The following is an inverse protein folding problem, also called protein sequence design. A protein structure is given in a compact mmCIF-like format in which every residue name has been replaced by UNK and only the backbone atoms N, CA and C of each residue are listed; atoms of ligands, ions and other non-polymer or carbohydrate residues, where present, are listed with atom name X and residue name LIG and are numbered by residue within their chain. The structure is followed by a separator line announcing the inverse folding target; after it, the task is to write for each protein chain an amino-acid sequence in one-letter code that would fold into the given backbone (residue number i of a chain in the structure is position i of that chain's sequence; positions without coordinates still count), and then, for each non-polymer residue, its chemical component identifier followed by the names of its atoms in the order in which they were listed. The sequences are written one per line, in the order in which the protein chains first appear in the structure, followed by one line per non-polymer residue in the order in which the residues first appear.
data_IF_013632048437
#
_entry.id   IF_013632048437
#
_cell.length_a   1.000
_cell.length_b   1.000
_cell.length_c   1.000
_cell.angle_alpha   90.00
_cell.angle_beta   90.00
_cell.angle_gamma   90.00
#
_symmetry.space_group_name_H-M   'P 1'
#
loop_
_entity.id
_entity.type
_entity.pdbx_description
1 polymer ?
#
# COMPACT_ATOMS: atom_id res chain seq x y z
N UNK A 1 41.57 31.83 7.57
CA UNK A 1 40.11 32.02 8.06
C UNK A 1 39.37 32.46 6.75
N UNK A 2 39.29 31.56 5.84
CA UNK A 2 38.59 31.97 4.74
C UNK A 2 37.41 30.95 4.08
N UNK A 3 37.23 30.33 4.80
CA UNK A 3 36.64 28.50 4.37
C UNK A 3 35.37 28.81 5.23
N UNK A 4 34.65 29.50 5.85
CA UNK A 4 33.21 29.04 6.66
C UNK A 4 32.35 29.93 5.82
N UNK A 5 32.90 30.53 4.87
CA UNK A 5 31.60 31.30 3.85
C UNK A 5 31.54 30.66 2.88
N UNK A 6 32.39 30.00 2.66
CA UNK A 6 31.82 28.86 1.20
C UNK A 6 31.41 28.18 1.22
N UNK A 7 31.33 27.70 2.66
CA UNK A 7 29.90 26.61 2.86
C UNK A 7 28.36 27.18 2.90
N UNK A 8 28.13 28.20 3.19
CA UNK A 8 26.71 28.83 3.37
C UNK A 8 26.92 29.19 1.96
N UNK A 9 27.50 29.43 1.01
CA UNK A 9 26.82 29.94 -0.04
C UNK A 9 26.23 28.62 -1.51
N UNK A 10 27.23 27.62 -0.97
CA UNK A 10 26.44 26.53 -1.64
C UNK A 10 25.18 25.68 -1.04
N UNK A 11 24.77 26.04 0.13
CA UNK A 11 23.30 25.01 0.51
C UNK A 11 22.19 26.25 0.58
N UNK A 12 22.23 27.47 0.03
CA UNK A 12 21.32 28.30 -0.94
C UNK A 12 20.68 27.89 -1.89
N UNK A 13 21.48 27.23 -2.67
CA UNK A 13 21.28 27.04 -3.89
C UNK A 13 20.35 26.00 -4.13
N UNK A 14 20.35 24.92 -2.96
CA UNK A 14 19.44 23.66 -3.10
C UNK A 14 18.27 23.99 -3.21
N UNK A 15 17.76 25.04 -2.34
CA UNK A 15 16.44 25.53 -2.36
C UNK A 15 15.26 26.16 -3.36
N UNK A 16 15.98 26.23 -4.59
CA UNK A 16 14.71 26.98 -5.70
C UNK A 16 14.89 25.95 -7.03
N UNK A 17 14.46 24.84 -6.81
CA UNK A 17 13.98 23.97 -7.64
C UNK A 17 12.20 23.79 -7.71
N UNK A 18 11.56 24.98 -7.25
CA UNK A 18 10.55 24.77 -7.25
C UNK A 18 9.62 24.56 -8.27
N UNK A 19 9.20 23.23 -8.71
CA UNK A 19 8.75 23.06 -9.40
C UNK A 19 7.04 23.66 -10.15
N UNK A 20 6.53 24.37 -10.73
CA UNK A 20 5.55 25.10 -10.97
C UNK A 20 5.34 23.88 -12.51
N UNK A 21 4.54 23.13 -11.96
CA UNK A 21 3.65 22.73 -12.60
C UNK A 21 2.30 22.68 -13.04
N UNK A 22 2.19 23.37 -14.22
CA UNK A 22 0.77 24.15 -14.88
C UNK A 22 0.21 22.97 -15.20
N UNK A 23 -0.97 22.73 -14.83
CA UNK A 23 -2.07 21.77 -14.95
C UNK A 23 -2.49 22.12 -16.10
N UNK A 24 -2.58 21.77 -17.39
CA UNK A 24 -2.75 21.69 -18.53
C UNK A 24 -4.56 20.59 -18.19
N UNK A 25 -5.51 21.30 -18.67
CA UNK A 25 -7.01 20.34 -18.49
C UNK A 25 -7.22 19.46 -19.84
N UNK A 26 -6.20 18.04 -20.11
CA UNK A 26 -6.17 17.55 -21.11
C UNK A 26 -7.86 16.44 -20.32
N UNK A 27 -8.36 16.88 -20.91
CA UNK A 27 -9.73 15.57 -20.75
C UNK A 27 -9.10 14.28 -22.13
N UNK A 28 -8.62 13.56 -20.84
CA UNK A 28 -7.85 12.15 -21.37
C UNK A 28 -9.24 11.13 -21.49
N UNK A 29 -9.37 10.08 -22.16
CA UNK A 29 -10.21 9.38 -22.44
C UNK A 29 -9.72 8.44 -21.31
N UNK A 30 -10.85 7.44 -20.93
CA UNK A 30 -10.94 6.72 -18.79
C UNK A 30 -10.34 5.59 -19.15
N UNK A 31 -9.04 5.74 -19.88
CA UNK A 31 -8.79 3.81 -20.21
C UNK A 31 -7.10 4.26 -20.29
N UNK A 32 -6.68 5.27 -19.72
CA UNK A 32 -5.04 5.35 -19.50
C UNK A 32 -4.87 5.24 -17.75
N UNK A 33 -3.76 3.99 -17.59
CA UNK A 33 -3.50 3.97 -16.40
C UNK A 33 -2.68 5.09 -16.33
N UNK A 34 -2.41 5.58 -15.44
CA UNK A 34 -1.26 6.79 -15.43
C UNK A 34 -0.35 6.39 -15.72
N UNK A 35 0.89 7.11 -16.26
CA UNK A 35 2.24 6.68 -16.43
C UNK A 35 2.69 6.79 -14.57
N UNK A 36 1.97 7.92 -13.26
CA UNK A 36 2.38 7.38 -12.36
C UNK A 36 2.12 5.89 -11.95
N UNK A 37 0.94 4.83 -12.27
CA UNK A 37 0.94 3.98 -11.24
C UNK A 37 1.77 2.84 -11.85
N UNK A 38 1.64 2.84 -13.32
CA UNK A 38 3.04 1.93 -13.93
C UNK A 38 3.99 2.35 -12.89
N UNK A 39 4.32 3.43 -12.70
CA UNK A 39 5.95 4.06 -11.94
C UNK A 39 5.63 3.63 -10.57
N UNK A 40 4.79 3.78 -9.87
CA UNK A 40 3.99 3.00 -8.14
C UNK A 40 4.15 1.54 -8.55
N UNK A 41 3.77 1.08 -9.00
CA UNK A 41 3.51 -0.32 -8.85
C UNK A 41 4.71 -1.15 -9.48
N UNK A 42 5.76 -0.82 -10.05
CA UNK A 42 7.04 -0.70 -10.25
C UNK A 42 8.16 -0.76 -9.10
N UNK A 43 8.28 0.29 -8.00
CA UNK A 43 8.70 0.24 -6.94
C UNK A 43 8.21 -0.11 -5.81
N UNK A 44 7.07 -0.89 -5.92
CA UNK A 44 6.43 -1.38 -4.91
C UNK A 44 7.44 -2.78 -5.47
N UNK A 45 6.85 -3.68 -6.60
CA UNK A 45 7.60 -4.69 -7.17
C UNK A 45 8.61 -5.12 -6.95
N UNK A 46 9.97 -4.00 -7.22
CA UNK A 46 11.42 -3.88 -6.92
C UNK A 46 12.02 -3.35 -5.62
N UNK A 47 11.32 -2.75 -5.18
CA UNK A 47 12.07 -1.76 -3.93
C UNK A 47 11.54 -2.12 -2.58
N UNK A 48 9.90 -2.37 -2.42
CA UNK A 48 8.70 -2.65 -1.35
C UNK A 48 8.53 -0.65 -0.91
N UNK A 49 8.51 0.14 -1.76
CA UNK A 49 8.47 1.29 -1.59
C UNK A 49 7.08 1.35 -0.98
N UNK A 50 7.13 1.64 0.26
CA UNK A 50 6.08 1.63 1.13
C UNK A 50 4.62 3.16 0.39
N UNK A 51 6.09 4.04 0.14
CA UNK A 51 4.95 5.53 -0.14
C UNK A 51 4.53 5.18 -1.14
N UNK A 52 4.92 4.60 -2.16
CA UNK A 52 4.43 4.07 -3.24
C UNK A 52 3.16 3.29 -3.63
N UNK A 53 2.96 2.36 -2.46
CA UNK A 53 2.42 1.10 -1.59
C UNK A 53 0.93 1.99 -1.72
N UNK A 54 1.21 3.41 0.00
CA UNK A 54 -0.02 4.12 0.44
C UNK A 54 -0.89 4.66 -0.39
N UNK A 55 0.54 5.23 -1.19
CA UNK A 55 -0.39 6.21 -2.71
C UNK A 55 -1.32 5.09 -3.65
N UNK A 56 -0.79 3.78 -3.94
CA UNK A 56 -1.68 2.45 -4.61
C UNK A 56 -3.02 2.65 -3.98
N UNK A 57 -2.57 2.34 -2.72
CA UNK A 57 -3.81 1.86 -1.96
C UNK A 57 -5.17 2.96 -1.79
N UNK A 58 -4.29 4.41 -2.03
CA UNK A 58 -5.82 5.49 -1.77
C UNK A 58 -6.28 5.66 -3.11
N UNK A 59 -5.60 5.25 -4.30
CA UNK A 59 -5.76 5.37 -5.47
C UNK A 59 -7.04 4.35 -6.05
N UNK A 60 -6.87 3.30 -5.25
CA UNK A 60 -7.93 2.31 -5.40
C UNK A 60 -9.31 2.13 -4.26
N UNK A 61 -9.02 3.27 -3.49
CA UNK A 61 -9.79 3.92 -2.46
C UNK A 61 -11.54 4.41 -3.53
N UNK A 62 -10.53 5.46 -4.19
CA UNK A 62 -11.49 6.09 -5.32
C UNK A 62 -12.02 5.47 -6.44
N UNK A 63 -11.30 3.89 -6.84
CA UNK A 63 -11.68 2.93 -8.07
C UNK A 63 -11.73 1.95 -7.51
N UNK A 64 -12.06 0.95 -6.88
CA UNK A 64 -12.16 -0.18 -6.13
C UNK A 64 -11.75 -0.97 -7.59
N UNK A 65 -10.35 -1.80 -7.63
CA UNK A 65 -10.07 -2.69 -8.21
C UNK A 65 -9.41 -3.17 -7.34
N UNK A 66 -10.27 -4.18 -6.44
CA UNK A 66 -9.56 -4.88 -4.83
C UNK A 66 -8.84 -6.27 -5.55
N UNK A 67 -8.86 -6.67 -6.76
CA UNK A 67 -8.08 -7.70 -7.21
C UNK A 67 -6.71 -7.69 -8.08
N UNK A 68 -6.53 -6.28 -8.27
CA UNK A 68 -5.21 -5.80 -9.12
C UNK A 68 -4.38 -5.78 -7.82
N UNK A 69 -4.95 -4.83 -6.48
CA UNK A 69 -4.91 -4.40 -5.44
C UNK A 69 -4.33 -5.13 -4.72
N UNK A 70 -4.74 -6.72 -4.45
CA UNK A 70 -4.45 -7.69 -3.86
C UNK A 70 -2.85 -8.58 -4.11
N UNK A 71 -2.77 -8.45 -5.91
CA UNK A 71 -1.16 -8.54 -5.86
C UNK A 71 -0.13 -7.66 -5.41
N UNK A 72 -0.41 -6.35 -5.22
CA UNK A 72 0.81 -5.60 -4.56
C UNK A 72 0.69 -5.88 -3.11
N UNK A 73 -0.34 -5.94 -2.35
CA UNK A 73 -0.19 -6.05 -0.96
C UNK A 73 0.40 -7.95 -0.70
N UNK A 74 0.24 -8.60 -1.88
CA UNK A 74 1.06 -10.14 -1.33
C UNK A 74 2.33 -10.15 -1.54
N UNK A 75 2.57 -9.07 -2.39
CA UNK A 75 4.17 -9.06 -2.36
C UNK A 75 4.48 -7.96 -1.04
N UNK A 76 3.73 -6.87 -0.71
CA UNK A 76 4.16 -6.06 0.49
C UNK A 76 4.55 -7.09 1.57
N UNK A 77 3.58 -8.06 2.14
CA UNK A 77 3.27 -8.65 2.88
C UNK A 77 4.63 -9.82 2.93
N UNK A 78 4.42 -10.35 1.80
CA UNK A 78 5.70 -11.74 1.43
C UNK A 78 7.01 -11.41 1.16
N UNK A 79 7.11 -10.56 0.56
CA UNK A 79 8.39 -10.46 0.17
C UNK A 79 8.97 -9.25 0.94
N UNK A 80 8.25 -8.19 1.61
CA UNK A 80 8.65 -6.90 2.05
C UNK A 80 8.79 -7.13 3.95
N UNK A 81 7.80 -8.09 4.36
CA UNK A 81 7.14 -8.42 5.85
C UNK A 81 6.73 -6.80 6.53
N UNK A 82 5.92 -6.10 5.01
CA UNK A 82 5.24 -5.22 5.72
C UNK A 82 4.09 -5.28 6.55
N UNK A 83 4.19 -5.00 7.64
CA UNK A 83 3.06 -5.30 8.56
C UNK A 83 1.88 -4.86 8.06
N UNK A 84 1.26 -3.60 7.31
CA UNK A 84 -0.51 -2.97 7.22
C UNK A 84 -0.53 -3.85 5.89
N UNK A 85 0.46 -4.23 4.77
CA UNK A 85 -0.10 -5.34 3.70
C UNK A 85 -0.35 -6.44 4.27
N UNK A 86 0.01 -6.98 5.44
CA UNK A 86 -0.60 -8.62 5.88
C UNK A 86 -1.97 -8.30 6.01
N UNK A 87 -2.43 -7.46 6.65
CA UNK A 87 -4.11 -6.43 6.96
C UNK A 87 -4.67 -6.55 5.87
N UNK A 88 -4.59 -5.51 4.89
CA UNK A 88 -4.44 -5.37 3.85
C UNK A 88 -5.10 -6.84 2.74
N UNK A 89 -4.06 -8.10 2.80
CA UNK A 89 -4.46 -8.57 2.02
C UNK A 89 -5.69 -9.76 2.74
N UNK A 90 -5.67 -9.65 4.11
CA UNK A 90 -6.99 -9.84 4.24
C UNK A 90 -8.25 -9.28 4.20
N UNK A 91 -7.96 -7.91 4.01
CA UNK A 91 -9.33 -7.24 3.69
C UNK A 91 -9.78 -7.02 2.52
N UNK A 92 -8.43 -7.78 1.52
CA UNK A 92 -8.83 -7.99 -0.01
C UNK A 92 -9.40 -9.12 -0.28
N UNK A 93 -9.40 -10.11 0.44
CA UNK A 93 -9.82 -11.33 0.28
C UNK A 93 -11.56 -11.09 1.48
N UNK A 94 -11.59 -10.97 2.43
CA UNK A 94 -12.63 -10.67 3.23
C UNK A 94 -13.64 -9.79 3.00
N UNK A 95 -14.05 -8.48 1.91
CA UNK A 95 -14.63 -8.03 1.65
C UNK A 95 -14.46 -8.27 0.04
N UNK A 96 -14.38 -8.67 -0.66
CA UNK A 96 -14.65 -9.38 -2.15
C UNK A 96 -15.23 -10.52 -2.53
N UNK A 97 -15.64 -11.04 -0.87
CA UNK A 97 -16.59 -12.50 -1.15
C UNK A 97 -17.07 -12.94 0.10
N UNK A 98 -18.20 -12.95 0.38
CA UNK A 98 -18.79 -13.80 1.66
C UNK A 98 -17.98 -14.34 1.84
N UNK A 99 -16.79 -14.32 3.12
CA UNK A 99 -16.12 -15.21 3.46
C UNK A 99 -16.38 -17.09 3.61
N UNK A 100 -17.85 -16.91 4.36
CA UNK A 100 -18.37 -18.56 4.25
C UNK A 100 -18.54 -19.10 2.58
N UNK A 101 -18.29 -18.54 1.40
CA UNK A 101 -18.49 -19.47 0.36
C UNK A 101 -17.01 -19.92 -0.38
N UNK A 102 -16.42 -19.03 0.54
CA UNK A 102 -15.09 -19.93 0.41
C UNK A 102 -14.30 -21.04 0.69
N UNK A 103 -13.62 -21.83 -0.03
CA UNK A 103 -13.56 -22.89 -0.15
C UNK A 103 -12.23 -23.14 1.45
N UNK A 104 -12.43 -24.50 2.31
CA UNK A 104 -11.32 -23.93 3.11
C UNK A 104 -9.90 -23.65 3.51
N UNK A 105 -9.75 -24.11 1.84
CA UNK A 105 -7.80 -23.84 1.87
C UNK A 105 -7.82 -22.35 1.82
N UNK A 106 -9.20 -21.88 0.95
CA UNK A 106 -8.70 -20.35 0.47
C UNK A 106 -8.79 -19.69 2.37
N UNK A 107 -9.98 -19.91 3.47
CA UNK A 107 -10.63 -19.43 4.64
C UNK A 107 -8.87 -19.77 5.48
N UNK A 108 -8.72 -20.63 5.18
CA UNK A 108 -7.03 -20.75 6.26
C UNK A 108 -6.11 -19.64 5.57
N UNK A 109 -6.04 -19.37 4.17
CA UNK A 109 -4.98 -18.31 3.86
C UNK A 109 -5.14 -16.82 4.43
N UNK A 110 -6.90 -16.34 4.60
CA UNK A 110 -6.97 -15.27 5.03
C UNK A 110 -7.04 -15.23 6.35
N UNK A 111 -7.02 -16.32 7.16
CA UNK A 111 -7.06 -16.22 8.38
C UNK A 111 -5.19 -16.26 8.77
N UNK A 112 -4.77 -16.90 8.13
CA UNK A 112 -3.06 -16.38 8.24
C UNK A 112 -2.39 -15.48 7.89
N UNK A 113 -2.95 -14.59 7.13
CA UNK A 113 -2.43 -12.97 6.87
C UNK A 113 -2.98 -12.91 8.02
N UNK A 114 -4.53 -12.63 8.89
CA UNK A 114 -4.69 -12.13 10.04
C UNK A 114 -3.96 -12.24 10.91
N UNK A 115 -3.74 -13.40 11.07
CA UNK A 115 -2.87 -13.88 11.97
C UNK A 115 -1.17 -13.08 12.22
N UNK A 116 -0.74 -13.21 10.68
CA UNK A 116 0.81 -12.30 10.54
C UNK A 116 0.26 -11.02 10.80
N UNK A 117 -0.67 -10.10 10.53
CA UNK A 117 -0.83 -8.82 10.60
C UNK A 117 -1.15 -8.47 12.16
N UNK A 118 -1.63 -9.34 13.04
CA UNK A 118 -1.57 -9.14 14.66
C UNK A 118 -0.34 -9.32 15.11
N UNK A 119 0.55 -10.33 14.81
CA UNK A 119 1.41 -10.31 15.43
C UNK A 119 2.67 -9.45 15.13
N UNK A 120 2.51 -8.76 13.98
CA UNK A 120 3.41 -7.20 13.67
C UNK A 120 2.58 -6.00 14.13
N UNK A 121 1.77 -6.49 15.16
CA UNK A 121 1.37 -4.61 15.59
C UNK A 121 0.15 -4.51 15.04
N UNK A 122 -0.58 -4.87 14.32
CA UNK A 122 -1.77 -4.32 13.29
C UNK A 122 -2.53 -4.65 14.88
N UNK A 123 -3.40 -3.03 15.09
CA UNK A 123 -4.13 -3.21 16.24
C UNK A 123 -5.62 -3.77 15.64
N UNK A 124 -5.87 -3.29 14.20
CA UNK A 124 -7.32 -3.76 13.63
C UNK A 124 -8.04 -5.46 13.31
N UNK A 125 -6.33 -6.03 13.34
CA UNK A 125 -5.99 -7.61 13.17
C UNK A 125 -6.50 -8.35 14.30
N UNK A 126 -5.60 -7.69 15.22
CA UNK A 126 -6.19 -7.97 16.57
C UNK A 126 -7.53 -8.08 17.62
N UNK A 127 -8.06 -7.01 17.28
CA UNK A 127 -9.22 -6.54 17.17
C UNK A 127 -10.61 -7.63 16.71
N UNK A 128 -10.60 -7.75 15.42
CA UNK A 128 -10.60 -8.90 14.52
C UNK A 128 -10.69 -10.32 14.77
N UNK A 129 -9.57 -10.41 15.48
CA UNK A 129 -9.28 -12.00 15.87
C UNK A 129 -9.90 -12.26 17.43
N UNK A 130 -9.63 -11.16 17.98
CA UNK A 130 -10.77 -11.47 19.56
C UNK A 130 -11.93 -11.40 19.36
N UNK A 131 -12.83 -10.74 18.58
CA UNK A 131 -14.11 -10.99 17.91
C UNK A 131 -14.24 -12.33 16.91
N UNK A 132 -13.83 -13.02 16.38
CA UNK A 132 -13.82 -13.94 16.41
C UNK A 132 -13.90 -15.13 16.64
N UNK A 133 -12.87 -15.11 18.24
CA UNK A 133 -12.78 -15.72 19.24
C UNK A 133 -14.02 -16.17 19.95
N UNK A 134 -14.59 -14.76 20.29
CA UNK A 134 -15.89 -14.41 20.79
C UNK A 134 -17.16 -15.48 20.25
N UNK A 135 -17.34 -15.58 18.90
CA UNK A 135 -18.30 -16.32 18.51
C UNK A 135 -17.99 -17.77 18.24
N UNK A 136 -16.81 -18.27 18.57
CA UNK A 136 -16.15 -19.51 18.68
C UNK A 136 -16.53 -20.17 19.58
N UNK A 137 -17.20 -19.66 20.98
CA UNK A 137 -17.52 -19.73 22.03
C UNK A 137 -18.95 -20.52 22.59
#
# INVERSE_FOLDING_TARGET
MKYEKIGATLLIIFMVFGCHKKKENKEIPINYTSTSDTFLKKRIIECGDTASYQTLWYSYLDSPQPEEFLYYAMIMANKYNYPQAYYDVYLCLANTTDVDKLDDATKKIVVEYLVKASERGQDQASEVLEEIAKFSK
#
